data_IF_244830263078
#
_entry.id   IF_244830263078
#
_cell.length_a   1.000
_cell.length_b   1.000
_cell.length_c   1.000
_cell.angle_alpha   90.00
_cell.angle_beta   90.00
_cell.angle_gamma   90.00
#
_symmetry.space_group_name_H-M   'P 1'
#
loop_
_entity.id
_entity.type
_entity.pdbx_description
1 polymer ?
#
# COMPACT_ATOMS: atom_id res chain seq x y z
N UNK A 1 -30.99 12.10 19.46
CA UNK A 1 -30.30 11.46 18.07
C UNK A 1 -29.76 10.47 17.68
N UNK A 2 -30.42 9.51 16.25
CA UNK A 2 -30.07 8.08 16.15
C UNK A 2 -28.37 8.44 15.67
N UNK A 3 -27.56 7.55 16.37
CA UNK A 3 -26.19 7.22 16.21
C UNK A 3 -26.07 7.09 14.88
N UNK A 4 -25.31 7.11 14.04
CA UNK A 4 -24.87 6.65 12.59
C UNK A 4 -23.61 6.17 12.71
N UNK A 5 -24.22 5.18 11.98
CA UNK A 5 -22.78 3.77 11.45
C UNK A 5 -22.19 3.75 10.16
N UNK A 6 -21.24 3.79 10.73
CA UNK A 6 -19.91 3.76 9.25
C UNK A 6 -19.53 2.81 8.77
N UNK A 7 -20.17 2.43 7.55
CA UNK A 7 -20.33 1.01 7.24
C UNK A 7 -19.48 0.75 5.82
N UNK A 8 -18.30 1.35 4.97
CA UNK A 8 -17.56 2.14 4.32
C UNK A 8 -15.83 1.54 4.30
N UNK A 9 -15.76 0.71 5.08
CA UNK A 9 -14.29 0.97 5.84
C UNK A 9 -13.38 0.87 4.93
N UNK A 10 -13.66 0.09 3.34
CA UNK A 10 -12.71 -0.60 2.60
C UNK A 10 -12.38 0.81 1.15
N UNK A 11 -13.49 1.86 1.65
CA UNK A 11 -13.15 3.07 1.19
C UNK A 11 -11.93 3.74 1.57
N UNK A 12 -12.44 4.04 3.29
CA UNK A 12 -10.86 5.08 3.87
C UNK A 12 -11.72 4.08 5.64
N UNK A 13 -10.89 4.00 6.66
CA UNK A 13 -10.94 3.89 7.73
C UNK A 13 -11.22 4.99 8.29
N UNK A 14 -11.87 5.28 9.60
CA UNK A 14 -11.54 6.17 10.28
C UNK A 14 -10.38 6.04 11.15
N UNK A 15 -9.94 7.52 10.86
CA UNK A 15 -8.32 7.65 11.57
C UNK A 15 -8.26 7.33 13.23
N UNK A 16 -6.84 6.77 13.06
CA UNK A 16 -7.16 6.13 14.63
C UNK A 16 -6.61 7.41 15.40
N UNK A 17 -6.47 6.92 17.26
CA UNK A 17 -6.24 8.01 18.05
C UNK A 17 -4.44 7.95 18.24
N UNK A 18 -4.41 6.57 17.79
CA UNK A 18 -2.42 6.57 17.92
C UNK A 18 -2.11 7.26 16.78
N UNK A 19 -2.38 7.00 15.51
CA UNK A 19 -1.82 7.64 14.68
C UNK A 19 -2.36 9.29 13.99
N UNK A 20 -3.24 10.03 14.75
CA UNK A 20 -3.42 11.42 14.89
C UNK A 20 -2.27 11.58 15.96
N UNK A 21 -2.23 11.20 17.27
CA UNK A 21 -1.32 11.36 18.14
C UNK A 21 0.09 11.20 17.66
N UNK A 22 0.37 10.15 16.75
CA UNK A 22 1.86 10.38 15.88
C UNK A 22 2.11 11.49 14.99
N UNK A 23 1.04 11.71 14.29
CA UNK A 23 1.08 12.73 13.53
C UNK A 23 1.14 14.39 13.83
N UNK A 24 0.63 14.24 14.85
CA UNK A 24 0.74 16.01 15.68
C UNK A 24 2.03 16.10 16.15
N UNK A 25 2.80 14.81 17.46
CA UNK A 25 4.18 14.87 17.78
C UNK A 25 5.05 15.31 16.13
N UNK A 26 4.99 14.55 15.17
CA UNK A 26 5.54 14.61 14.06
C UNK A 26 5.17 15.86 13.40
N UNK A 27 4.53 16.74 13.19
CA UNK A 27 4.46 18.18 13.27
C UNK A 27 5.08 18.89 14.23
N UNK A 28 5.00 18.58 15.05
CA UNK A 28 5.70 19.74 16.58
C UNK A 28 7.19 19.48 16.23
N UNK A 29 7.81 18.62 15.27
CA UNK A 29 8.79 18.12 14.89
C UNK A 29 9.58 19.59 14.15
N UNK A 30 10.42 20.48 14.18
CA UNK A 30 10.90 20.95 12.85
C UNK A 30 12.35 21.01 12.12
N UNK A 31 12.47 21.05 11.15
CA UNK A 31 13.76 21.36 10.53
C UNK A 31 13.33 19.99 8.95
N UNK A 32 14.25 20.57 8.11
CA UNK A 32 14.21 19.37 6.83
C UNK A 32 15.10 18.09 7.44
N UNK A 33 14.72 17.20 6.71
CA UNK A 33 15.21 15.74 6.70
C UNK A 33 16.80 15.86 5.81
N UNK A 34 16.97 17.10 5.02
CA UNK A 34 17.72 17.39 4.21
C UNK A 34 18.82 17.97 5.14
N UNK A 35 19.04 18.30 5.83
CA UNK A 35 19.62 19.08 6.39
C UNK A 35 20.37 18.48 7.68
N UNK A 36 21.63 19.07 7.79
CA UNK A 36 23.40 18.07 8.42
C UNK A 36 23.25 19.10 10.24
N UNK A 37 21.74 19.75 10.48
CA UNK A 37 22.16 20.34 11.66
C UNK A 37 21.25 19.53 12.57
N UNK A 38 21.22 20.18 14.13
CA UNK A 38 21.01 19.19 15.18
C UNK A 38 18.98 19.10 14.43
N UNK A 39 18.32 19.82 14.75
CA UNK A 39 16.77 19.90 13.82
C UNK A 39 16.49 19.41 12.88
N UNK A 40 17.14 19.05 11.64
CA UNK A 40 17.47 18.38 10.55
C UNK A 40 17.87 17.03 11.07
N UNK A 41 18.56 16.22 11.63
CA UNK A 41 19.25 15.24 12.06
C UNK A 41 17.63 14.83 13.23
N UNK A 42 17.19 15.29 13.92
CA UNK A 42 15.79 15.11 14.71
C UNK A 42 14.92 14.93 13.32
N UNK A 43 14.34 15.94 12.28
CA UNK A 43 13.38 15.45 11.61
C UNK A 43 13.80 14.21 10.75
N UNK A 44 14.81 13.78 10.33
CA UNK A 44 15.59 12.33 9.55
C UNK A 44 15.37 11.05 10.66
N UNK A 45 15.19 11.42 11.77
CA UNK A 45 15.13 10.21 12.74
C UNK A 45 13.59 9.76 13.22
N UNK A 46 12.59 11.29 12.83
CA UNK A 46 11.22 10.42 12.54
C UNK A 46 10.94 9.82 11.02
N UNK A 47 11.38 10.42 10.14
CA UNK A 47 10.92 9.77 8.99
C UNK A 47 11.75 8.22 9.18
N UNK A 48 12.89 8.04 9.65
CA UNK A 48 13.53 6.64 9.70
C UNK A 48 13.42 5.69 10.62
N UNK A 49 12.10 6.29 11.69
CA UNK A 49 11.61 5.18 12.63
C UNK A 49 10.74 4.95 11.86
N UNK A 50 9.77 5.78 11.23
CA UNK A 50 8.51 5.18 10.07
C UNK A 50 9.01 4.64 9.69
N UNK A 51 10.33 4.41 8.87
CA UNK A 51 9.80 3.14 7.78
C UNK A 51 10.48 2.47 8.19
N UNK A 52 11.56 1.81 9.46
CA UNK A 52 12.06 0.95 9.91
C UNK A 52 10.46 0.56 10.81
N UNK A 53 9.65 0.93 10.84
CA UNK A 53 8.29 0.55 11.72
C UNK A 53 7.38 0.03 10.76
N UNK A 54 6.79 0.59 9.52
CA UNK A 54 6.58 0.32 8.27
C UNK A 54 7.11 -1.21 7.69
N UNK A 55 8.39 -1.38 7.70
CA UNK A 55 9.37 -2.09 7.00
C UNK A 55 8.81 -3.66 7.69
N UNK A 56 8.93 -3.22 9.30
CA UNK A 56 8.74 -4.40 10.22
C UNK A 56 7.03 -4.98 10.28
N UNK A 57 5.70 -4.11 10.12
CA UNK A 57 5.14 -4.43 10.38
C UNK A 57 4.07 -5.11 8.75
N UNK A 58 4.87 -4.96 7.60
CA UNK A 58 4.47 -5.39 6.42
C UNK A 58 5.40 -6.39 5.99
N UNK A 59 6.43 -6.80 7.20
CA UNK A 59 7.03 -8.03 6.77
C UNK A 59 8.26 -7.65 5.64
N UNK A 60 8.67 -6.55 5.68
CA UNK A 60 9.44 -6.46 3.87
C UNK A 60 10.73 -5.80 4.74
N UNK A 61 11.54 -6.09 5.89
CA UNK A 61 11.99 -6.46 6.24
C UNK A 61 13.74 -6.55 5.29
N UNK A 62 14.54 -5.34 4.99
CA UNK A 62 15.76 -5.97 4.01
C UNK A 62 15.26 -5.42 2.49
N UNK A 63 13.71 -5.22 2.24
CA UNK A 63 13.39 -4.66 1.24
C UNK A 63 13.17 -2.46 1.67
N UNK A 64 13.07 -1.81 0.31
CA UNK A 64 13.63 -0.60 0.32
C UNK A 64 11.60 -0.34 0.24
N UNK A 65 11.69 0.63 1.37
CA UNK A 65 10.19 1.53 1.47
C UNK A 65 10.47 2.84 0.81
N UNK A 66 9.19 2.78 -0.17
CA UNK A 66 9.42 4.27 -0.76
C UNK A 66 8.38 5.11 -0.06
N UNK A 67 8.13 6.17 0.50
CA UNK A 67 6.87 6.99 0.92
C UNK A 67 6.74 7.30 -0.02
N UNK A 68 5.24 7.63 -0.67
CA UNK A 68 4.05 7.86 -1.45
C UNK A 68 2.95 9.52 -0.88
N UNK A 69 2.66 10.06 -1.60
CA UNK A 69 1.26 10.87 -1.48
C UNK A 69 0.45 10.13 -0.97
N UNK A 70 0.15 8.58 -1.77
CA UNK A 70 -0.89 7.61 -1.97
C UNK A 70 -0.47 6.48 -2.51
N UNK A 71 -1.44 5.49 -2.72
CA UNK A 71 -0.97 4.58 -3.34
C UNK A 71 -1.26 4.61 -4.33
N UNK A 72 -2.03 5.36 -5.04
CA UNK A 72 -1.99 5.87 -6.71
C UNK A 72 -0.95 6.09 -7.10
N UNK A 73 0.12 6.97 -6.16
CA UNK A 73 1.19 7.60 -6.82
C UNK A 73 2.51 6.42 -6.75
N UNK A 74 2.29 5.76 -5.77
CA UNK A 74 3.06 4.10 -5.45
C UNK A 74 2.43 3.59 -6.76
N UNK A 75 1.51 2.65 -7.11
CA UNK A 75 1.20 2.28 -8.43
C UNK A 75 1.34 3.42 -9.81
N UNK A 76 1.43 4.29 -9.65
CA UNK A 76 2.13 5.28 -10.87
C UNK A 76 3.66 4.85 -11.25
N UNK A 77 4.57 4.79 -10.07
CA UNK A 77 6.01 4.66 -9.83
C UNK A 77 6.20 2.84 -10.13
N UNK A 78 5.22 2.06 -9.68
CA UNK A 78 5.79 0.68 -9.71
C UNK A 78 5.23 0.51 -10.75
N UNK A 79 4.25 0.60 -11.27
CA UNK A 79 3.92 -0.21 -13.00
C UNK A 79 4.27 0.99 -13.68
N UNK A 80 4.65 2.37 -14.18
CA UNK A 80 4.43 3.35 -15.28
C UNK A 80 5.74 2.47 -15.95
N UNK A 81 5.55 2.58 -17.01
CA UNK A 81 6.38 1.98 -18.60
C UNK A 81 6.71 0.49 -18.80
N UNK A 82 6.54 -0.11 -17.62
CA UNK A 82 7.02 -1.58 -17.26
C UNK A 82 6.42 -2.92 -18.41
N UNK A 83 5.15 -2.13 -18.80
CA UNK A 83 4.21 -3.29 -19.58
C UNK A 83 4.27 -4.34 -19.16
N UNK A 84 3.22 -3.89 -17.80
CA UNK A 84 2.31 -4.91 -17.10
C UNK A 84 1.29 -5.53 -17.55
N UNK A 85 0.84 -6.66 -17.42
CA UNK A 85 -0.06 -7.68 -17.07
C UNK A 85 -1.16 -6.90 -15.90
N UNK A 86 -2.62 -6.74 -15.91
CA UNK A 86 -3.61 -6.63 -14.92
C UNK A 86 -5.38 -6.81 -15.30
N UNK A 87 -5.73 -7.43 -14.23
CA UNK A 87 -7.04 -7.65 -14.23
C UNK A 87 -8.10 -6.46 -14.72
N UNK A 88 -9.16 -6.58 -15.55
CA UNK A 88 -10.09 -5.34 -15.02
C UNK A 88 -10.62 -5.05 -13.85
N UNK A 89 -10.83 -6.38 -12.90
CA UNK A 89 -11.05 -5.65 -11.25
C UNK A 89 -10.07 -5.04 -10.40
N UNK A 90 -8.82 -4.25 -11.12
CA UNK A 90 -7.88 -3.69 -10.55
C UNK A 90 -8.50 -2.69 -10.05
N UNK A 91 -7.64 -1.33 -9.18
CA UNK A 91 -7.81 -0.41 -9.00
C UNK A 91 -7.90 0.55 -9.92
N UNK A 92 -8.45 1.58 -10.12
CA UNK A 92 -8.31 2.23 -11.40
C UNK A 92 -6.71 3.05 -10.92
N UNK A 93 -6.12 3.22 -10.14
CA UNK A 93 -5.16 3.69 -10.13
C UNK A 93 -3.82 2.79 -10.31
N UNK A 94 -4.12 1.34 -10.57
CA UNK A 94 -3.07 0.49 -11.24
C UNK A 94 -3.75 0.03 -13.22
N UNK A 95 -5.26 0.43 -12.75
CA UNK A 95 -5.92 0.08 -14.06
C UNK A 95 -5.49 1.32 -15.33
N UNK A 96 -4.82 1.89 -15.00
CA UNK A 96 -4.32 3.16 -15.54
C UNK A 96 -2.74 2.62 -15.92
N UNK A 97 -2.11 1.90 -15.60
CA UNK A 97 -0.93 1.63 -16.14
C UNK A 97 -0.61 -0.06 -16.49
N UNK A 98 -1.82 -0.61 -16.55
CA UNK A 98 -1.94 -1.85 -17.05
C UNK A 98 -2.77 -2.27 -18.14
N UNK A 99 -2.44 -3.68 -18.63
CA UNK A 99 -3.18 -3.92 -20.29
C UNK A 99 -5.12 -4.10 -19.62
N UNK A 100 -5.13 -4.78 -19.22
CA UNK A 100 -6.67 -4.85 -18.33
C UNK A 100 -7.03 -6.08 -18.69
N UNK A 101 -5.85 -7.18 -19.12
CA UNK A 101 -6.47 -8.08 -20.34
C UNK A 101 -6.35 -9.49 -19.24
N UNK A 102 -5.94 -9.70 -17.73
CA UNK A 102 -5.61 -10.74 -17.07
C UNK A 102 -7.33 -11.52 -16.84
N UNK A 103 -7.38 -13.24 -17.44
CA UNK A 103 -8.68 -13.15 -16.73
C UNK A 103 -8.97 -12.98 -15.46
N UNK A 104 -10.22 -12.90 -15.49
CA UNK A 104 -11.10 -13.51 -13.83
C UNK A 104 -11.94 -14.75 -14.43
N UNK A 105 -12.13 -15.06 -13.24
CA UNK A 105 -13.03 -16.75 -13.33
C UNK A 105 -14.71 -16.12 -12.75
N UNK A 106 -15.66 -17.18 -12.31
CA UNK A 106 -16.54 -16.76 -12.29
C UNK A 106 -16.85 -16.57 -10.53
N UNK A 107 -15.66 -16.86 -9.90
CA UNK A 107 -15.06 -16.88 -8.30
C UNK A 107 -14.36 -15.67 -8.27
N UNK A 108 -14.28 -14.79 -9.00
CA UNK A 108 -13.59 -13.32 -8.78
C UNK A 108 -11.83 -13.51 -8.77
N UNK A 109 -11.34 -14.94 -9.42
CA UNK A 109 -9.58 -15.22 -9.16
C UNK A 109 -9.37 -14.35 -10.30
N UNK A 110 -8.17 -14.21 -10.63
CA UNK A 110 -7.35 -13.66 -11.89
C UNK A 110 -6.19 -15.01 -12.49
N UNK A 111 -6.48 -14.86 -12.90
CA UNK A 111 -4.94 -15.87 -13.62
C UNK A 111 -4.10 -15.12 -14.17
N UNK A 112 -2.91 -15.97 -13.30
CA UNK A 112 -1.57 -14.96 -13.81
C UNK A 112 -0.60 -16.32 -14.44
N UNK A 113 -0.74 -15.99 -15.31
CA UNK A 113 0.47 -16.65 -16.63
C UNK A 113 1.87 -16.51 -16.47
N UNK A 114 2.36 -14.93 -16.32
CA UNK A 114 3.68 -14.85 -15.89
C UNK A 114 3.77 -13.66 -15.02
N UNK A 115 3.88 -14.29 -13.86
CA UNK A 115 3.98 -13.47 -12.52
C UNK A 115 4.77 -12.02 -12.56
N UNK A 116 6.05 -12.07 -12.84
CA UNK A 116 6.99 -11.26 -13.31
C UNK A 116 6.57 -10.16 -14.24
N UNK A 117 5.78 -10.42 -15.35
CA UNK A 117 5.05 -9.45 -15.93
C UNK A 117 3.55 -9.03 -15.84
N UNK A 118 3.40 -9.28 -14.38
CA UNK A 118 1.91 -8.76 -13.77
C UNK A 118 1.46 -8.01 -12.89
N UNK A 119 0.25 -7.35 -12.21
CA UNK A 119 0.03 -6.85 -11.13
C UNK A 119 -0.85 -7.51 -10.67
N UNK A 120 -1.42 -7.64 -9.76
CA UNK A 120 -1.93 -8.08 -8.93
C UNK A 120 -3.12 -7.44 -7.67
N UNK A 121 -4.24 -7.19 -7.75
CA UNK A 121 -4.72 -6.75 -5.66
C UNK A 121 -4.59 -8.31 -4.99
N UNK A 122 -4.02 -7.96 -3.83
CA UNK A 122 -3.93 -9.31 -2.98
C UNK A 122 -5.28 -9.60 -2.43
N UNK A 123 -6.35 -8.23 -2.41
CA UNK A 123 -7.36 -8.51 -1.81
C UNK A 123 -8.47 -7.64 -2.61
N UNK A 124 -9.87 -7.33 -3.12
CA UNK A 124 -10.61 -7.09 -3.91
C UNK A 124 -11.25 -5.66 -2.97
N UNK A 125 -11.42 -4.47 -3.65
CA UNK A 125 -11.87 -3.58 -2.17
C UNK A 125 -13.40 -3.75 -2.38
N UNK A 126 -14.08 -4.41 -3.32
CA UNK A 126 -15.67 -4.37 -3.97
C UNK A 126 -16.14 -5.46 -3.00
N UNK A 127 -15.70 -6.51 -3.44
CA UNK A 127 -15.98 -8.69 -2.99
C UNK A 127 -15.30 -8.86 -1.93
N UNK A 128 -13.99 -8.33 -1.31
CA UNK A 128 -13.21 -9.22 -0.34
C UNK A 128 -12.90 -9.80 -1.01
N UNK A 129 -12.65 -10.61 -2.04
CA UNK A 129 -11.79 -11.62 -2.80
C UNK A 129 -10.59 -11.73 -2.56
N UNK A 130 -9.86 -12.71 -2.00
CA UNK A 130 -8.66 -13.01 -1.92
C UNK A 130 -8.00 -13.50 -2.92
N UNK A 131 -6.73 -12.99 -3.34
CA UNK A 131 -6.28 -13.53 -4.91
C UNK A 131 -4.78 -14.69 -4.38
N UNK A 132 -4.41 -15.51 -4.82
CA UNK A 132 -3.30 -16.34 -4.61
C UNK A 132 -2.31 -15.81 -5.54
N UNK A 133 -1.42 -15.23 -4.82
CA UNK A 133 -0.27 -14.64 -5.40
C UNK A 133 1.28 -15.56 -5.24
N UNK A 134 1.22 -15.67 -6.85
CA UNK A 134 2.23 -15.99 -7.47
C UNK A 134 3.94 -16.20 -7.23
N UNK A 135 4.91 -16.76 -6.70
CA UNK A 135 6.27 -16.11 -6.84
C UNK A 135 6.68 -15.56 -7.78
N UNK A 136 7.32 -14.15 -7.92
CA UNK A 136 8.27 -13.75 -8.55
C UNK A 136 6.88 -12.84 -9.25
N UNK A 137 5.96 -12.40 -8.49
CA UNK A 137 5.11 -11.30 -8.76
C UNK A 137 5.37 -9.96 -9.57
N UNK A 138 5.16 -9.22 -10.37
CA UNK A 138 6.02 -7.67 -10.30
C UNK A 138 5.46 -7.29 -9.44
N UNK A 139 3.98 -6.78 -9.44
CA UNK A 139 3.18 -5.97 -8.45
C UNK A 139 2.41 -6.06 -7.20
N UNK A 140 2.17 -6.53 -6.37
CA UNK A 140 0.70 -6.87 -5.45
C UNK A 140 0.24 -5.35 -4.98
N UNK A 141 -0.87 -4.74 -5.30
CA UNK A 141 -1.47 -3.97 -4.94
C UNK A 141 -1.91 -4.70 -3.34
N UNK A 142 -1.54 -4.58 -2.19
CA UNK A 142 -1.91 -4.59 -0.98
C UNK A 142 -2.60 -4.02 -0.07
N UNK A 143 -2.94 -2.51 -0.73
CA UNK A 143 -3.86 -1.87 -0.12
C UNK A 143 -5.23 -2.16 0.61
N UNK A 144 -5.35 -3.32 0.30
CA UNK A 144 -6.67 -4.01 0.98
C UNK A 144 -6.51 -5.38 1.82
N UNK A 145 -4.98 -5.70 2.22
CA UNK A 145 -4.90 -6.52 2.47
C UNK A 145 -4.17 -6.14 4.10
N UNK A 146 -3.37 -5.42 3.65
CA UNK A 146 -2.30 -4.94 5.22
C UNK A 146 -2.78 -4.46 6.11
N UNK A 147 -2.92 -4.59 7.06
CA UNK A 147 -3.60 -4.69 8.31
C UNK A 147 -4.81 -5.39 8.63
N UNK A 148 -5.60 -6.00 7.82
CA UNK A 148 -6.52 -6.94 7.60
C UNK A 148 -6.37 -8.42 7.72
N UNK A 149 -5.47 -8.53 6.34
CA UNK A 149 -4.94 -10.56 6.56
C UNK A 149 -4.17 -10.24 7.56
N UNK A 150 -3.57 -12.00 7.84
CA UNK A 150 -2.37 -12.41 8.27
C UNK A 150 -1.18 -12.36 7.11
N UNK A 151 -0.54 -11.16 6.53
CA UNK A 151 0.29 -11.42 5.25
C UNK A 151 1.23 -10.72 5.46
N UNK A 152 2.44 -11.28 5.02
CA UNK A 152 3.97 -10.24 5.14
C UNK A 152 4.56 -10.30 3.43
N UNK A 153 5.09 -8.92 3.34
CA UNK A 153 5.99 -8.90 1.63
C UNK A 153 6.74 -9.68 2.22
N UNK A 154 7.62 -10.59 2.77
CA UNK A 154 8.46 -11.45 2.14
C UNK A 154 8.30 -12.54 1.97
N UNK A 155 6.78 -13.18 1.96
CA UNK A 155 6.03 -14.11 2.08
C UNK A 155 5.63 -14.66 0.77
N UNK A 156 4.71 -12.95 0.62
CA UNK A 156 4.56 -13.22 -0.95
C UNK A 156 4.97 -13.42 -1.97
N UNK A 157 6.25 -12.98 -2.22
CA UNK A 157 7.37 -13.20 -2.67
C UNK A 157 7.12 -12.15 -4.19
N UNK A 158 6.55 -11.54 -4.14
CA UNK A 158 6.63 -10.68 -5.06
C UNK A 158 7.60 -9.32 -4.98
N UNK A 159 8.17 -8.48 -6.45
CA UNK A 159 8.87 -7.31 -6.41
C UNK A 159 8.84 -6.37 -5.66
N UNK A 160 7.41 -6.21 -6.38
CA UNK A 160 7.30 -4.80 -5.25
C UNK A 160 5.27 -4.81 -4.65
N UNK A 161 5.70 -3.91 -3.79
CA UNK A 161 4.23 -4.45 -3.06
C UNK A 161 3.58 -2.52 -3.00
N UNK A 162 2.34 -2.03 -3.07
CA UNK A 162 1.40 -0.81 -2.84
C UNK A 162 0.85 -0.89 -1.76
N UNK A 163 0.50 -0.22 -0.19
CA UNK A 163 0.38 -0.21 0.92
C UNK A 163 -0.36 1.81 0.61
N UNK A 164 -1.79 1.70 1.34
CA UNK A 164 -1.98 3.19 1.64
C UNK A 164 -2.46 3.37 3.33
N UNK A 165 -2.20 4.38 4.00
CA UNK A 165 -2.22 4.73 5.58
C UNK A 165 -3.93 4.79 5.77
N UNK A 166 -4.46 5.37 5.15
CA UNK A 166 -6.15 5.46 5.36
C UNK A 166 -7.25 4.33 5.22
N UNK A 167 -6.35 3.19 4.37
CA UNK A 167 -7.55 1.88 4.56
C UNK A 167 -7.23 1.36 5.73
N UNK A 168 -6.43 1.27 6.74
CA UNK A 168 -5.50 0.93 7.99
C UNK A 168 -6.29 1.83 8.75
N UNK A 169 -7.05 2.91 8.87
CA UNK A 169 -7.05 3.56 9.75
C UNK A 169 -5.73 4.92 10.34
N UNK A 170 -4.87 5.33 9.27
CA UNK A 170 -4.17 6.29 9.02
C UNK A 170 -3.92 7.50 8.88
N UNK A 171 -3.63 8.47 8.32
CA UNK A 171 -4.21 9.44 7.83
C UNK A 171 -4.23 9.63 6.04
N UNK A 172 -5.11 10.47 5.45
CA UNK A 172 -5.01 10.53 4.17
C UNK A 172 -3.81 11.11 3.36
N UNK A 173 -2.98 10.80 2.69
CA UNK A 173 -2.07 11.63 1.73
C UNK A 173 -0.50 11.02 1.72
N UNK A 174 -0.75 9.89 2.56
CA UNK A 174 0.45 8.95 2.98
C UNK A 174 0.09 7.74 2.39
N UNK A 175 1.30 6.91 1.48
CA UNK A 175 1.25 5.20 0.99
C UNK A 175 2.72 5.47 0.78
N UNK A 176 2.80 4.22 0.53
CA UNK A 176 4.28 3.88 0.31
C UNK A 176 4.40 1.99 -0.79
N UNK A 177 5.49 2.44 -1.55
CA UNK A 177 5.66 1.46 -2.28
C UNK A 177 6.68 0.65 -1.93
#
# INVERSE_FOLDING_TARGET
MKSRVYLDCNATAPLRAEARAAMIAAMDVVGNPSSVHGEGRAAKAVVERARAQVAAALGAEGADVIFTASASEAAALGCGGRGFAGALIEHDAVGAWVSGDLPVDEFGRVAVDEPERAVLQLANPETGIVQEVAQGLGLCDMTQAFGKLPVAFNWLGCEMAVISSHKLGGPKGVGAL
#
